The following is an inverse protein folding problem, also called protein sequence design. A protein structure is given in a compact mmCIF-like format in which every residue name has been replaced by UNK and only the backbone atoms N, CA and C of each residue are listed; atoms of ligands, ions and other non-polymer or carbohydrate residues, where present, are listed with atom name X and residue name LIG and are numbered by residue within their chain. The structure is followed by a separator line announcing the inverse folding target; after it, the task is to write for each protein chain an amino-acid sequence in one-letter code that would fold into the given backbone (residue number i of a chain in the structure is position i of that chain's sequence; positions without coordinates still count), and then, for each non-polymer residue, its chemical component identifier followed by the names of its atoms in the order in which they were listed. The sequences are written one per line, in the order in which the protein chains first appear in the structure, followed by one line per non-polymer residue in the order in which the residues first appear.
data_IF_624727310020
#
_entry.id   IF_624727310020
#
_cell.length_a   1.000
_cell.length_b   1.000
_cell.length_c   1.000
_cell.angle_alpha   90.00
_cell.angle_beta   90.00
_cell.angle_gamma   90.00
#
_symmetry.space_group_name_H-M   'P 1'
#
loop_
_entity.id
_entity.type
_entity.pdbx_description
1 polymer ?
#
# COMPACT_ATOMS: atom_id res chain seq x y z
N UNK A 1 5.62 -3.35 -29.64
CA UNK A 1 4.55 -3.34 -28.75
C UNK A 1 4.30 -2.12 -28.36
N UNK A 2 2.96 -1.90 -28.27
CA UNK A 2 1.80 -0.40 -27.83
C UNK A 2 2.21 -0.20 -26.26
N UNK A 3 2.85 0.32 -25.74
CA UNK A 3 2.64 0.59 -24.26
C UNK A 3 1.06 0.89 -23.73
N UNK A 4 0.54 -0.31 -23.18
CA UNK A 4 -0.26 -0.39 -22.26
C UNK A 4 -0.49 0.79 -21.15
N UNK A 5 -0.86 2.01 -20.95
CA UNK A 5 -1.50 2.83 -20.27
C UNK A 5 -2.69 2.73 -19.15
N UNK A 6 -3.23 1.55 -19.20
CA UNK A 6 -4.69 1.81 -19.14
C UNK A 6 -4.78 1.53 -17.51
N UNK A 7 -3.63 0.96 -16.48
CA UNK A 7 -3.43 0.28 -15.12
C UNK A 7 -3.54 2.08 -15.13
N UNK A 8 -2.22 2.86 -15.08
CA UNK A 8 -2.10 4.49 -14.62
C UNK A 8 -2.53 4.74 -14.73
N UNK A 9 -3.36 5.07 -16.00
CA UNK A 9 -5.06 6.41 -16.11
C UNK A 9 -5.82 5.49 -14.53
N UNK A 10 -6.06 4.20 -14.29
CA UNK A 10 -7.01 3.65 -13.44
C UNK A 10 -6.63 4.02 -12.09
N UNK A 11 -5.48 4.19 -11.99
CA UNK A 11 -4.34 4.77 -10.54
C UNK A 11 -4.84 5.99 -9.58
N UNK A 12 -4.46 7.10 -11.45
CA UNK A 12 -4.55 8.66 -11.23
C UNK A 12 -6.34 8.93 -11.25
N UNK A 13 -7.37 8.28 -11.90
CA UNK A 13 -8.83 8.62 -11.61
C UNK A 13 -8.91 8.15 -10.19
N UNK A 14 -8.30 7.12 -9.86
CA UNK A 14 -9.04 6.59 -8.18
C UNK A 14 -8.41 7.56 -7.47
N UNK A 15 -7.18 7.71 -7.25
CA UNK A 15 -6.43 9.32 -6.63
C UNK A 15 -7.21 10.25 -6.59
N UNK A 16 -7.43 10.67 -7.59
CA UNK A 16 -8.63 12.36 -7.87
C UNK A 16 -9.77 11.99 -7.26
N UNK A 17 -10.62 10.72 -7.28
CA UNK A 17 -11.44 10.78 -6.78
C UNK A 17 -11.64 10.62 -4.99
N UNK A 18 -10.77 9.69 -4.59
CA UNK A 18 -10.27 9.98 -3.34
C UNK A 18 -10.31 11.31 -2.80
N UNK A 19 -9.00 11.87 -3.58
CA UNK A 19 -9.06 13.73 -3.02
C UNK A 19 -10.14 14.17 -2.83
N UNK A 20 -11.22 14.11 -4.23
CA UNK A 20 -12.17 14.68 -4.50
C UNK A 20 -13.32 14.63 -2.94
N UNK A 21 -13.00 13.51 -3.02
CA UNK A 21 -14.08 12.57 -1.45
C UNK A 21 -13.95 13.66 0.12
N UNK A 22 -12.07 13.87 -0.20
CA UNK A 22 -11.44 14.02 1.20
C UNK A 22 -12.08 15.96 1.20
N UNK A 23 -11.71 16.25 0.22
CA UNK A 23 -12.17 17.64 -0.17
C UNK A 23 -13.68 18.18 0.58
N UNK A 24 -14.58 17.53 0.10
CA UNK A 24 -15.66 17.14 0.32
C UNK A 24 -16.07 16.61 1.56
N UNK A 25 -15.48 16.14 2.08
CA UNK A 25 -15.27 16.05 3.61
C UNK A 25 -14.73 16.96 5.04
N UNK A 26 -14.38 17.63 4.42
CA UNK A 26 -13.27 18.62 5.25
C UNK A 26 -12.11 18.69 6.10
N UNK A 27 -11.59 18.92 5.35
CA UNK A 27 -9.51 19.18 5.27
C UNK A 27 -9.24 19.44 6.40
N UNK A 28 -9.35 20.09 7.71
CA UNK A 28 -9.44 21.05 8.74
C UNK A 28 -8.60 20.37 9.81
N UNK A 29 -7.52 18.84 9.77
CA UNK A 29 -6.63 18.71 10.59
C UNK A 29 -5.40 18.62 9.85
N UNK A 30 -5.53 18.79 8.63
CA UNK A 30 -4.23 18.11 7.81
C UNK A 30 -2.66 18.34 8.15
N UNK A 31 -2.68 19.74 9.07
CA UNK A 31 -1.28 20.42 8.91
C UNK A 31 -0.12 20.47 9.96
N UNK A 32 -0.41 18.94 11.44
CA UNK A 32 -0.08 19.33 12.37
C UNK A 32 1.45 18.56 12.39
N UNK A 33 2.45 19.28 11.62
CA UNK A 33 3.95 18.21 11.69
C UNK A 33 4.82 18.14 12.77
N UNK A 34 4.56 18.17 14.04
CA UNK A 34 5.84 17.63 14.41
C UNK A 34 6.00 16.35 15.32
N UNK A 35 5.90 15.11 14.73
CA UNK A 35 6.82 13.73 15.50
C UNK A 35 7.52 13.64 14.13
N UNK A 36 8.90 13.86 13.37
CA UNK A 36 9.27 13.21 12.11
C UNK A 36 10.60 11.88 12.55
N UNK A 37 10.76 12.35 14.06
CA UNK A 37 12.24 11.06 13.87
C UNK A 37 11.46 9.61 14.32
N UNK A 38 10.34 9.83 15.13
CA UNK A 38 9.89 8.59 15.83
C UNK A 38 8.85 7.81 14.10
N UNK A 39 8.27 8.54 13.27
CA UNK A 39 7.98 8.17 11.91
C UNK A 39 8.98 7.39 11.21
N UNK A 40 10.37 8.50 10.96
CA UNK A 40 11.00 7.76 10.02
C UNK A 40 11.51 6.56 10.77
N UNK A 41 12.29 6.17 12.15
CA UNK A 41 12.37 4.93 12.62
C UNK A 41 11.57 3.84 12.55
N UNK A 42 10.18 4.01 13.04
CA UNK A 42 9.04 2.90 12.60
C UNK A 42 8.82 2.56 11.01
N UNK A 43 9.53 3.38 9.83
CA UNK A 43 9.07 2.90 8.94
C UNK A 43 10.29 1.90 8.37
N UNK A 44 11.41 2.70 8.94
CA UNK A 44 13.05 1.93 9.04
C UNK A 44 12.73 0.07 9.58
N UNK A 45 12.14 0.06 10.70
CA UNK A 45 11.98 -1.18 11.05
C UNK A 45 10.98 -2.34 10.59
N UNK A 46 9.89 -1.50 9.90
CA UNK A 46 8.97 -2.67 9.40
C UNK A 46 9.40 -2.81 7.78
N UNK A 47 10.24 -1.97 7.71
CA UNK A 47 10.93 -2.51 6.15
C UNK A 47 12.12 -3.56 6.54
N UNK A 48 12.43 -3.59 7.67
CA UNK A 48 13.53 -4.58 7.95
C UNK A 48 12.45 -5.71 8.01
N UNK A 49 11.07 -6.27 8.93
CA UNK A 49 10.53 -6.96 9.41
C UNK A 49 10.21 -7.73 7.98
N UNK A 50 9.34 -6.92 6.83
CA UNK A 50 8.88 -6.96 5.88
C UNK A 50 10.52 -8.23 5.08
N UNK A 51 11.11 -7.83 5.29
CA UNK A 51 12.62 -7.95 4.48
C UNK A 51 12.85 -9.51 4.98
N UNK A 52 12.88 -9.62 6.72
CA UNK A 52 12.69 -10.76 6.64
C UNK A 52 11.62 -12.08 6.39
N UNK A 53 10.59 -11.55 6.42
CA UNK A 53 9.23 -12.31 6.01
C UNK A 53 9.42 -12.51 5.07
N UNK A 54 9.86 -11.51 3.40
CA UNK A 54 9.71 -11.93 2.23
C UNK A 54 10.87 -13.26 1.77
N UNK A 55 12.26 -13.11 2.61
CA UNK A 55 13.12 -14.29 2.48
C UNK A 55 13.19 -15.11 3.04
N UNK A 56 12.52 -15.19 4.18
CA UNK A 56 11.63 -16.58 5.13
C UNK A 56 10.63 -17.20 4.27
N UNK A 57 9.88 -16.62 3.66
CA UNK A 57 8.57 -17.12 2.62
C UNK A 57 8.62 -17.35 1.38
N UNK A 58 9.75 -17.06 0.66
CA UNK A 58 10.07 -17.17 -0.73
C UNK A 58 9.97 -18.45 -2.21
N UNK A 59 9.26 -19.26 -0.81
CA UNK A 59 9.20 -20.68 -1.54
C UNK A 59 8.64 -21.52 -1.73
N UNK A 60 6.91 -21.36 -2.09
CA UNK A 60 6.16 -21.77 -1.75
C UNK A 60 4.80 -22.64 -3.25
N UNK A 61 4.35 -20.61 -3.39
CA UNK A 61 3.39 -20.41 -4.48
C UNK A 61 3.28 -19.37 -5.28
N UNK A 62 4.08 -18.62 -5.00
CA UNK A 62 4.08 -17.33 -6.01
C UNK A 62 3.75 -17.09 -7.09
N UNK A 63 4.21 -18.06 -8.18
CA UNK A 63 4.94 -18.10 -9.37
C UNK A 63 4.18 -17.89 -10.73
N UNK A 64 3.43 -18.14 -10.65
CA UNK A 64 2.43 -18.39 -12.28
C UNK A 64 1.28 -17.34 -12.17
N UNK A 65 0.48 -17.70 -11.41
CA UNK A 65 -0.96 -16.85 -11.67
C UNK A 65 -0.75 -15.26 -11.43
N UNK A 66 0.07 -15.01 -10.71
CA UNK A 66 0.73 -13.45 -9.89
C UNK A 66 1.36 -12.65 -11.21
N UNK A 67 2.08 -13.88 -11.72
CA UNK A 67 3.19 -13.66 -13.09
C UNK A 67 2.56 -13.31 -14.11
N UNK A 68 1.36 -14.00 -14.17
CA UNK A 68 0.38 -13.42 -15.69
C UNK A 68 -0.32 -12.26 -15.39
N UNK A 69 -0.49 -11.73 -14.33
CA UNK A 69 -1.93 -10.99 -13.75
C UNK A 69 -0.78 -9.83 -13.80
N UNK A 70 0.67 -9.87 -13.61
CA UNK A 70 1.42 -8.62 -13.47
C UNK A 70 2.13 -8.07 -15.14
N UNK A 71 2.22 -9.01 -15.65
CA UNK A 71 2.26 -9.22 -17.46
C UNK A 71 1.38 -8.14 -17.89
N UNK A 72 0.29 -8.87 -17.79
CA UNK A 72 -0.98 -8.68 -18.44
C UNK A 72 -1.63 -7.84 -18.43
N UNK A 73 -1.88 -7.30 -16.88
CA UNK A 73 -1.87 -5.51 -16.47
C UNK A 73 -0.96 -4.59 -17.01
N UNK A 74 0.32 -4.86 -16.25
CA UNK A 74 1.26 -3.82 -16.07
C UNK A 74 2.46 -4.07 -17.08
N UNK A 75 2.22 -4.90 -18.10
CA UNK A 75 3.40 -5.18 -19.48
C UNK A 75 4.83 -5.45 -19.03
N UNK A 76 5.30 -6.03 -20.36
CA UNK A 76 6.55 -6.71 -20.06
C UNK A 76 8.07 -6.20 -20.15
N UNK A 77 8.02 -4.49 -20.19
CA UNK A 77 9.48 -3.74 -19.78
C UNK A 77 9.23 -2.80 -19.27
N UNK A 78 8.38 -2.97 -17.95
CA UNK A 78 8.68 -1.64 -16.60
C UNK A 78 9.79 -0.99 -16.37
N UNK A 79 10.14 0.28 -16.33
CA UNK A 79 10.84 1.03 -15.99
C UNK A 79 10.72 1.24 -14.79
N UNK A 80 11.69 1.39 -14.39
CA UNK A 80 12.43 2.08 -12.27
C UNK A 80 10.84 2.77 -12.03
N UNK A 81 10.75 4.29 -13.04
CA UNK A 81 10.09 5.18 -12.27
C UNK A 81 8.67 5.07 -12.81
N UNK A 82 8.36 3.96 -13.98
CA UNK A 82 6.72 3.59 -14.25
C UNK A 82 6.39 2.20 -12.69
N UNK A 83 7.33 1.84 -11.97
CA UNK A 83 6.93 1.33 -10.72
C UNK A 83 6.85 2.46 -9.81
N UNK A 84 8.04 2.87 -9.61
CA UNK A 84 7.75 4.32 -8.53
C UNK A 84 6.22 5.17 -8.56
N UNK A 85 5.93 5.17 -9.88
CA UNK A 85 4.61 5.77 -9.51
C UNK A 85 3.42 5.42 -9.69
N UNK A 86 3.28 3.74 -9.97
CA UNK A 86 2.04 2.77 -9.50
C UNK A 86 2.16 3.02 -7.76
N UNK A 87 3.50 2.59 -6.86
CA UNK A 87 3.62 2.96 -5.66
C UNK A 87 3.33 3.98 -4.94
N UNK A 88 3.70 5.48 -5.68
CA UNK A 88 3.24 6.16 -4.83
C UNK A 88 1.69 6.48 -4.87
N UNK A 89 1.62 6.46 -6.46
CA UNK A 89 -0.26 7.08 -6.70
C UNK A 89 -1.38 5.35 -5.84
N UNK A 90 -0.56 4.59 -6.02
CA UNK A 90 -1.62 3.18 -5.39
C UNK A 90 -1.77 3.60 -3.64
N UNK A 91 -0.39 3.57 -2.89
CA UNK A 91 -0.43 3.37 -1.79
C UNK A 91 -0.68 5.21 -0.78
N UNK A 92 -0.94 6.15 -1.56
CA UNK A 92 -1.16 7.25 -1.45
C UNK A 92 -3.04 7.15 -1.51
N UNK A 93 -3.75 6.96 -2.45
CA UNK A 93 -4.85 6.21 -2.26
C UNK A 93 -5.67 5.28 -1.49
N UNK A 94 -4.72 4.38 -1.63
CA UNK A 94 -5.26 3.46 -0.07
C UNK A 94 -5.17 3.86 0.85
N UNK A 95 -4.16 4.62 1.29
CA UNK A 95 -4.54 5.22 2.61
C UNK A 95 -4.91 6.50 3.09
N UNK A 96 -5.17 7.39 1.76
CA UNK A 96 -6.43 7.96 1.98
C UNK A 96 -8.13 7.77 2.20
N UNK A 97 -8.05 6.10 1.31
CA UNK A 97 -9.48 5.69 1.54
C UNK A 97 -9.66 4.94 3.04
N UNK A 98 -8.59 4.18 2.62
CA UNK A 98 -8.87 3.25 4.65
C UNK A 98 -8.63 4.26 5.77
N UNK A 99 -7.33 5.22 5.80
CA UNK A 99 -6.84 5.99 6.91
C UNK A 99 -7.54 6.97 7.46
N UNK A 100 -7.48 8.00 6.42
CA UNK A 100 -8.67 9.14 6.30
C UNK A 100 -9.87 9.05 6.36
N UNK A 101 -10.79 8.24 4.94
CA UNK A 101 -11.96 8.34 4.81
C UNK A 101 -12.84 7.02 6.06
N UNK A 102 -12.70 5.82 5.50
CA UNK A 102 -13.01 4.82 6.09
C UNK A 102 -13.10 4.84 7.86
N UNK A 103 -11.87 5.39 8.39
CA UNK A 103 -11.95 5.61 9.23
C UNK A 103 -12.51 6.41 9.79
N UNK A 104 -12.98 7.51 9.33
CA UNK A 104 -13.19 8.72 10.14
C UNK A 104 -15.16 8.15 9.67
N UNK A 105 -15.24 7.83 8.67
CA UNK A 105 -16.87 7.26 8.48
C UNK A 105 -16.74 6.46 9.78
N UNK A 106 -16.17 5.51 10.17
CA UNK A 106 -16.53 4.17 11.49
C UNK A 106 -16.13 4.55 12.49
N UNK A 107 -15.60 5.24 12.91
CA UNK A 107 -14.93 6.48 14.42
C UNK A 107 -15.75 7.52 14.92
N UNK A 108 -16.07 8.39 13.50
CA UNK A 108 -16.48 9.53 14.17
C UNK A 108 -17.77 9.85 13.70
N UNK A 109 -18.54 9.50 12.40
CA UNK A 109 -19.59 9.08 11.76
C UNK A 109 -20.26 8.10 12.67
N UNK A 110 -20.13 7.25 12.86
CA UNK A 110 -20.67 5.92 12.98
C UNK A 110 -20.83 5.87 14.55
N UNK A 111 -19.89 6.38 14.99
CA UNK A 111 -19.44 6.16 16.72
C UNK A 111 -19.01 4.97 17.36
N UNK A 112 -17.94 4.06 16.50
CA UNK A 112 -17.33 3.16 16.55
C UNK A 112 -16.22 2.95 17.64
N UNK A 113 -16.07 2.46 18.38
CA UNK A 113 -14.79 2.47 19.14
C UNK A 113 -13.57 2.28 18.00
N UNK A 114 -12.51 3.45 18.70
CA UNK A 114 -11.47 3.21 17.61
C UNK A 114 -10.47 2.11 17.38
N UNK A 115 -10.04 1.37 18.55
CA UNK A 115 -9.75 -0.33 18.28
C UNK A 115 -10.63 -1.31 17.53
N UNK A 116 -11.90 -1.08 17.26
CA UNK A 116 -12.94 -1.58 17.04
C UNK A 116 -12.82 -1.43 15.27
N UNK A 117 -12.65 -0.33 15.30
CA UNK A 117 -12.42 0.61 13.67
C UNK A 117 -11.74 0.33 13.46
N UNK A 118 -9.95 0.27 13.71
CA UNK A 118 -8.71 -0.27 13.05
C UNK A 118 -8.86 -1.86 12.66
N UNK A 119 -9.62 -2.49 13.61
CA UNK A 119 -9.41 -4.08 13.41
C UNK A 119 -10.51 -4.19 12.36
N UNK A 120 -11.55 -3.72 12.66
CA UNK A 120 -12.63 -3.69 10.58
C UNK A 120 -11.40 -3.57 9.72
N UNK A 121 -11.53 -2.50 9.35
CA UNK A 121 -10.23 -2.10 8.46
C UNK A 121 -9.25 -2.31 8.35
N UNK A 122 -8.41 -3.16 9.01
CA UNK A 122 -7.14 -4.35 8.80
C UNK A 122 -7.71 -5.06 8.14
N UNK A 123 -8.86 -5.98 8.78
CA UNK A 123 -9.69 -7.27 8.05
C UNK A 123 -9.95 -7.01 6.98
N UNK A 124 -10.58 -5.96 6.76
CA UNK A 124 -10.81 -5.24 5.22
C UNK A 124 -9.77 -5.34 4.18
N UNK A 125 -8.65 -4.57 5.03
CA UNK A 125 -7.84 -4.52 4.12
C UNK A 125 -7.03 -5.53 3.75
N UNK A 126 -6.75 -6.67 4.67
CA UNK A 126 -6.46 -7.95 4.03
C UNK A 126 -7.15 -8.58 3.51
N UNK A 127 -8.13 -8.82 3.63
CA UNK A 127 -9.54 -9.50 2.31
C UNK A 127 -9.00 -9.09 0.99
N UNK A 128 -8.89 -7.31 0.85
CA UNK A 128 -8.50 -7.11 -0.56
C UNK A 128 -7.47 -7.49 -0.92
N UNK A 129 -6.48 -8.22 -0.22
CA UNK A 129 -5.34 -8.75 -1.04
C UNK A 129 -5.35 -10.26 -0.84
N UNK A 130 -6.13 -10.94 -0.51
CA UNK A 130 -6.52 -12.58 -0.49
C UNK A 130 -6.09 -13.30 -1.44
N UNK A 131 -6.28 -12.73 -2.92
CA UNK A 131 -6.32 -13.29 -3.84
C UNK A 131 -4.65 -13.00 -4.41
N UNK A 132 -4.08 -12.63 -3.36
CA UNK A 132 -2.25 -12.63 -3.77
C UNK A 132 -1.96 -13.80 -3.33
N UNK A 133 -2.44 -14.60 -1.94
CA UNK A 133 -2.37 -15.96 -1.58
C UNK A 133 -2.56 -15.86 0.31
N UNK A 134 -3.06 -16.72 0.70
CA UNK A 134 -2.67 -16.76 2.21
C UNK A 134 -1.47 -15.83 3.07
N UNK A 135 -0.84 -15.96 2.63
CA UNK A 135 0.41 -15.52 3.08
C UNK A 135 0.04 -13.69 3.21
N UNK A 136 0.28 -13.67 2.29
CA UNK A 136 -0.12 -12.30 1.65
C UNK A 136 -1.22 -11.43 2.71
N UNK A 137 -2.29 -11.99 2.92
CA UNK A 137 -3.24 -11.43 3.35
C UNK A 137 -3.16 -11.57 4.58
N UNK A 138 -2.38 -12.18 5.27
CA UNK A 138 -1.86 -12.23 6.50
C UNK A 138 -0.87 -10.74 6.76
N UNK A 139 0.11 -10.69 6.22
CA UNK A 139 0.90 -9.95 6.28
C UNK A 139 0.11 -8.16 5.88
N UNK A 140 -0.72 -8.05 5.09
CA UNK A 140 -1.47 -7.19 4.68
C UNK A 140 -2.39 -7.02 5.79
N UNK A 141 -3.09 -7.70 6.75
CA UNK A 141 -3.58 -7.33 7.54
C UNK A 141 -2.58 -6.56 8.93
N UNK A 142 -1.44 -7.40 8.97
CA UNK A 142 -0.27 -6.96 10.35
C UNK A 142 0.21 -5.58 9.42
N UNK A 143 0.33 -5.30 8.34
CA UNK A 143 0.72 -3.96 7.93
C UNK A 143 -0.27 -3.02 8.02
N UNK A 144 -1.54 -3.34 7.63
CA UNK A 144 -2.95 -2.63 7.82
C UNK A 144 -3.00 -1.73 9.96
N UNK A 145 -2.62 -2.95 10.72
CA UNK A 145 -2.43 -1.99 11.53
C UNK A 145 -1.25 -2.02 11.76
N UNK A 146 0.20 -2.06 11.30
CA UNK A 146 1.42 -1.09 11.79
C UNK A 146 0.87 -0.07 11.20
N UNK A 147 0.30 0.51 10.16
CA UNK A 147 0.03 1.72 9.25
C UNK A 147 -0.80 2.71 10.74
N UNK A 148 -1.71 2.21 11.28
CA UNK A 148 -2.59 2.98 12.11
C UNK A 148 -1.80 3.23 13.05
N UNK A 149 -1.00 2.31 13.85
CA UNK A 149 0.39 2.67 14.30
C UNK A 149 1.14 3.89 14.39
N UNK A 150 1.67 4.01 12.98
CA UNK A 150 2.41 5.32 12.69
C UNK A 150 1.16 6.26 12.11
N UNK A 151 0.36 6.19 12.10
CA UNK A 151 -0.94 7.10 12.08
C UNK A 151 -1.39 8.28 13.41
N UNK A 152 -1.27 6.92 14.65
CA UNK A 152 -1.47 7.60 15.97
C UNK A 152 -0.41 8.15 16.55
N UNK A 153 0.79 7.28 16.05
CA UNK A 153 2.15 8.22 16.66
C UNK A 153 2.77 9.60 15.90
N UNK A 154 2.66 9.29 14.58
CA UNK A 154 3.23 10.76 14.36
C UNK A 154 1.63 11.51 13.95
N UNK A 155 0.63 11.31 14.19
CA UNK A 155 -0.70 12.07 13.79
C UNK A 155 -0.60 12.77 12.31
N UNK A 156 -0.51 12.04 11.56
CA UNK A 156 -0.61 12.03 10.05
C UNK A 156 -0.58 10.93 9.50
N UNK A 157 -1.33 10.71 7.93
CA UNK A 157 -1.26 9.69 7.14
C UNK A 157 -0.08 9.98 6.30
N UNK A 158 0.86 10.52 6.36
CA UNK A 158 1.85 10.72 5.35
C UNK A 158 2.81 9.80 5.65
N UNK A 159 3.30 9.63 6.62
CA UNK A 159 4.14 8.34 7.39
C UNK A 159 3.27 6.94 6.73
N UNK A 160 2.72 6.64 6.81
CA UNK A 160 2.07 5.25 6.33
C UNK A 160 2.02 5.18 5.02
N UNK A 161 1.79 6.14 4.80
CA UNK A 161 1.38 6.87 3.20
C UNK A 161 3.13 6.32 2.17
N UNK A 162 4.09 7.01 2.85
CA UNK A 162 5.37 6.50 2.50
C UNK A 162 5.60 5.23 2.93
N UNK A 163 5.49 4.77 3.86
CA UNK A 163 5.71 3.25 4.36
C UNK A 163 5.29 2.37 3.76
N UNK A 164 4.28 2.42 2.95
CA UNK A 164 3.37 2.29 1.95
C UNK A 164 3.77 2.18 0.40
N UNK A 165 4.33 2.99 0.01
CA UNK A 165 4.57 3.51 -0.77
C UNK A 165 6.33 2.40 -1.09
N UNK A 166 7.03 2.33 -0.42
CA UNK A 166 8.33 1.82 -0.03
C UNK A 166 8.05 0.81 0.07
N UNK A 167 7.74 -0.27 0.88
CA UNK A 167 6.74 -1.72 0.52
C UNK A 167 6.84 -1.85 -1.09
N UNK A 168 5.81 -0.95 -0.99
CA UNK A 168 5.01 -1.55 -2.46
C UNK A 168 5.92 -1.22 -3.82
N UNK A 169 7.14 0.22 -3.66
CA UNK A 169 7.78 -0.22 -4.63
C UNK A 169 9.10 -1.17 -4.58
N UNK A 170 9.23 -2.09 -3.63
CA UNK A 170 10.49 -3.01 -3.15
C UNK A 170 9.97 -4.06 -3.34
N UNK A 171 8.57 -4.38 -3.53
CA UNK A 171 8.06 -5.81 -3.95
C UNK A 171 8.30 -5.84 -5.58
N UNK A 172 7.71 -4.79 -6.27
CA UNK A 172 7.42 -4.49 -7.73
C UNK A 172 8.93 -4.51 -8.19
N UNK A 173 10.18 -3.96 -7.75
CA UNK A 173 11.59 -4.17 -8.58
C UNK A 173 12.04 -5.18 -8.01
N UNK A 174 11.71 -6.15 -6.61
CA UNK A 174 11.96 -7.27 -6.91
C UNK A 174 11.62 -8.16 -7.46
N UNK A 175 10.33 -8.47 -8.01
CA UNK A 175 9.29 -9.23 -9.20
C UNK A 175 10.42 -8.15 -10.83
N UNK A 176 10.14 -7.44 -10.91
CA UNK A 176 11.35 -6.79 -12.08
C UNK A 176 12.36 -7.53 -12.01
N UNK A 177 13.71 -7.23 -11.21
CA UNK A 177 14.69 -7.77 -10.95
C UNK A 177 15.09 -9.07 -11.08
N UNK A 178 13.93 -10.21 -10.55
CA UNK A 178 13.93 -11.70 -10.96
C UNK A 178 13.65 -12.00 -12.47
N UNK A 179 12.17 -11.00 -13.02
CA UNK A 179 11.97 -11.68 -14.49
C UNK A 179 13.28 -11.41 -15.26
N UNK A 180 14.14 -9.92 -15.23
CA UNK A 180 15.08 -9.89 -15.92
C UNK A 180 16.23 -11.40 -16.28
N UNK A 181 16.00 -11.70 -14.60
CA UNK A 181 17.29 -12.66 -14.71
C UNK A 181 17.19 -13.47 -15.64
N UNK A 182 15.44 -13.94 -15.73
CA UNK A 182 15.08 -15.11 -16.72
C UNK A 182 14.78 -15.38 -17.86
N UNK A 183 15.30 -13.90 -18.27
CA UNK A 183 15.28 -13.78 -20.08
C UNK A 183 16.48 -14.82 -20.44
N UNK A 184 16.53 -15.25 -21.22
CA UNK A 184 17.70 -15.88 -22.02
C UNK A 184 18.53 -15.10 -22.71
N UNK A 185 19.63 -15.06 -22.75
CA UNK A 185 20.75 -13.86 -23.58
C UNK A 185 20.14 -13.71 -25.44
#
# INVERSE_FOLDING_TARGET
MSKNYKPLLFYVMFLFLTILLIVIFKFNQFLRCTYSILGFLGIFFFLFIVFIFDRLFRNSERNELNKHLYDTLLGGDRSLIFNFIISVTGSFSEELFFRVFLFSLLHIVIGLNAYVTIAIISILFGVMHFTQGKLVFILSLLSSIYFFLLMIITKSFVYPAIAHTLLNFIELELIRIEKNKKKPA
#
